data_IF_064153480919
#
_entry.id   IF_064153480919
#
_cell.length_a   1.000
_cell.length_b   1.000
_cell.length_c   1.000
_cell.angle_alpha   90.00
_cell.angle_beta   90.00
_cell.angle_gamma   90.00
#
_symmetry.space_group_name_H-M   'P 1'
#
loop_
_entity.id
_entity.type
_entity.pdbx_description
1 polymer ?
#
# COMPACT_ATOMS: atom_id res chain seq x y z
N UNK A 1 -16.96 -7.59 17.24
CA UNK A 1 -18.43 -6.86 16.80
C UNK A 1 -19.20 -6.39 18.06
N UNK A 2 -19.68 -7.10 18.91
CA UNK A 2 -19.97 -7.16 20.33
C UNK A 2 -20.36 -5.96 21.03
N UNK A 3 -18.86 -5.13 21.44
CA UNK A 3 -18.96 -4.27 22.04
C UNK A 3 -20.39 -3.15 21.26
N UNK A 4 -20.16 -2.91 19.70
CA UNK A 4 -20.98 -2.09 19.12
C UNK A 4 -22.29 -2.45 19.09
N UNK A 5 -22.69 -4.01 19.28
CA UNK A 5 -24.53 -4.39 19.50
C UNK A 5 -24.51 -4.21 21.22
N UNK A 6 -23.52 -3.73 22.15
CA UNK A 6 -24.05 -4.17 23.29
C UNK A 6 -24.51 -2.57 23.51
N UNK A 7 -22.90 -1.51 22.31
CA UNK A 7 -23.53 -0.15 22.84
C UNK A 7 -25.06 0.34 22.64
N UNK A 8 -25.71 -0.21 21.55
CA UNK A 8 -26.66 0.19 21.07
C UNK A 8 -27.98 -0.97 21.98
N UNK A 9 -27.51 -1.08 22.93
CA UNK A 9 -28.71 -1.88 23.53
C UNK A 9 -29.34 -1.27 24.57
N UNK A 10 -29.53 0.12 24.69
CA UNK A 10 -30.42 0.94 25.08
C UNK A 10 -31.52 1.24 24.48
N UNK A 11 -31.89 0.71 23.24
CA UNK A 11 -32.45 1.23 21.93
C UNK A 11 -32.41 2.49 21.99
N UNK A 12 -31.61 3.28 21.73
CA UNK A 12 -31.22 4.45 21.23
C UNK A 12 -30.50 4.79 19.59
N UNK A 13 -30.96 5.95 19.37
CA UNK A 13 -30.12 5.74 17.80
C UNK A 13 -28.81 6.18 18.28
N UNK A 14 -27.68 5.69 17.51
CA UNK A 14 -26.48 6.54 17.21
C UNK A 14 -25.67 6.38 15.74
N UNK A 15 -24.87 7.77 15.56
CA UNK A 15 -24.63 8.08 14.90
C UNK A 15 -23.03 7.63 14.67
N UNK A 16 -22.45 6.99 13.97
CA UNK A 16 -21.36 6.54 12.99
C UNK A 16 -20.00 6.94 14.35
N UNK A 17 -20.05 8.36 14.66
CA UNK A 17 -19.34 9.11 15.29
C UNK A 17 -19.32 8.42 16.84
N UNK A 18 -20.73 8.52 17.27
CA UNK A 18 -20.96 7.82 18.83
C UNK A 18 -19.84 6.42 19.24
N UNK A 19 -20.30 5.46 18.20
CA UNK A 19 -20.47 4.61 17.76
C UNK A 19 -18.45 4.50 18.02
N UNK A 20 -18.05 5.27 16.90
CA UNK A 20 -16.31 5.18 17.28
C UNK A 20 -16.09 5.12 18.77
N UNK A 21 -16.23 6.89 19.24
CA UNK A 21 -16.29 7.22 20.49
C UNK A 21 -16.33 6.36 21.46
N UNK A 22 -17.13 5.53 21.44
CA UNK A 22 -17.59 4.82 22.45
C UNK A 22 -16.40 3.21 22.33
N UNK A 23 -16.08 2.77 21.04
CA UNK A 23 -14.99 1.99 20.56
C UNK A 23 -13.75 2.22 21.21
N UNK A 24 -13.39 3.15 21.10
CA UNK A 24 -12.02 4.35 21.70
C UNK A 24 -11.99 4.23 22.99
N UNK A 25 -13.20 4.15 23.61
CA UNK A 25 -13.60 4.34 24.80
C UNK A 25 -13.40 2.96 25.72
N UNK A 26 -14.34 1.86 25.11
CA UNK A 26 -13.77 0.89 25.60
C UNK A 26 -13.22 -0.19 25.42
N UNK A 27 -11.97 0.00 24.95
CA UNK A 27 -10.48 -0.62 24.51
C UNK A 27 -9.26 0.05 24.71
N UNK A 28 -9.52 1.40 24.96
CA UNK A 28 -8.64 2.53 25.83
C UNK A 28 -7.75 2.56 24.79
N UNK A 29 -8.31 2.77 23.92
CA UNK A 29 -7.63 2.43 22.23
C UNK A 29 -6.59 4.01 22.07
N UNK A 30 -4.84 4.11 21.66
CA UNK A 30 -4.12 5.20 22.27
C UNK A 30 -4.73 5.90 20.67
N UNK A 31 -3.97 7.43 21.70
CA UNK A 31 -3.87 8.53 20.34
C UNK A 31 -3.01 7.98 19.08
N UNK A 32 -2.02 7.22 19.21
CA UNK A 32 -1.29 6.55 18.02
C UNK A 32 -1.41 5.56 17.15
N UNK A 33 -2.71 4.37 17.59
CA UNK A 33 -3.72 3.92 17.78
C UNK A 33 -4.48 4.19 16.36
N UNK A 34 -5.20 5.28 17.24
CA UNK A 34 -6.16 6.02 16.36
C UNK A 34 -5.63 6.63 15.33
N UNK A 35 -4.56 7.19 15.00
CA UNK A 35 -3.40 7.97 13.86
C UNK A 35 -3.01 6.57 12.75
N UNK A 36 -3.06 5.83 13.17
CA UNK A 36 -2.24 4.62 12.01
C UNK A 36 -3.61 4.19 10.95
N UNK A 37 -3.51 4.04 9.99
CA UNK A 37 -3.70 3.81 8.28
C UNK A 37 -3.60 2.88 8.20
N UNK A 38 -4.89 2.10 7.29
CA UNK A 38 -4.95 1.46 6.50
C UNK A 38 -3.45 1.21 5.53
N UNK A 39 -3.05 -0.05 5.47
CA UNK A 39 -2.29 0.26 4.71
C UNK A 39 -1.42 0.90 3.43
N UNK A 40 -2.76 1.25 2.50
CA UNK A 40 -2.52 2.13 1.35
C UNK A 40 -2.42 3.84 1.89
N UNK A 41 -2.71 3.86 3.18
CA UNK A 41 -2.61 5.38 4.12
C UNK A 41 -4.24 6.20 3.96
N UNK A 42 -4.88 5.54 3.04
CA UNK A 42 -6.37 6.27 2.64
C UNK A 42 -7.06 6.54 3.47
N UNK A 43 -7.19 5.65 4.54
CA UNK A 43 -8.45 5.88 5.96
C UNK A 43 -7.92 5.66 7.03
N UNK A 44 -8.21 6.22 8.24
CA UNK A 44 -8.00 5.62 9.08
C UNK A 44 -8.45 3.98 9.74
N UNK A 45 -7.81 3.25 10.31
CA UNK A 45 -7.59 1.55 10.66
C UNK A 45 -8.67 1.46 10.92
N UNK A 46 -8.85 2.09 12.17
CA UNK A 46 -10.15 2.30 13.33
C UNK A 46 -11.39 2.41 12.60
N UNK A 47 -11.40 3.56 11.88
CA UNK A 47 -12.78 3.87 11.20
C UNK A 47 -13.18 3.21 10.04
N UNK A 48 -12.06 2.56 9.53
CA UNK A 48 -12.30 1.41 8.39
C UNK A 48 -12.92 0.57 9.17
N UNK A 49 -12.39 -0.49 10.19
CA UNK A 49 -12.69 -1.73 11.08
C UNK A 49 -14.06 -1.42 11.73
N UNK A 50 -14.54 -0.25 11.95
CA UNK A 50 -15.78 0.59 13.17
C UNK A 50 -17.00 0.02 11.68
N UNK A 51 -16.41 0.54 10.57
CA UNK A 51 -17.13 0.61 9.43
C UNK A 51 -17.86 -0.46 8.74
N UNK A 52 -16.73 -1.57 9.00
CA UNK A 52 -17.42 -2.55 8.29
C UNK A 52 -17.60 -3.50 9.20
N UNK A 53 -17.68 -3.49 10.74
CA UNK A 53 -18.64 -3.88 11.52
C UNK A 53 -19.83 -3.80 11.67
N UNK A 54 -19.67 -2.35 11.38
CA UNK A 54 -21.43 -1.36 11.41
C UNK A 54 -22.07 -2.13 10.23
N UNK A 55 -21.23 -2.41 9.27
CA UNK A 55 -21.84 -3.25 7.87
C UNK A 55 -22.30 -4.68 7.99
N UNK A 56 -21.61 -5.32 8.67
CA UNK A 56 -21.78 -6.88 9.01
C UNK A 56 -23.10 -7.12 9.75
N UNK A 57 -22.97 -6.21 11.81
CA UNK A 57 -24.11 -6.51 11.80
C UNK A 57 -25.30 -5.91 11.02
N UNK A 58 -25.27 -4.93 10.56
CA UNK A 58 -27.14 -4.52 9.43
C UNK A 58 -27.19 -5.43 8.31
N UNK A 59 -26.05 -6.13 7.55
CA UNK A 59 -26.33 -7.21 6.77
C UNK A 59 -26.65 -8.43 7.85
N UNK A 60 -26.36 -8.73 9.10
CA UNK A 60 -26.84 -10.02 10.01
C UNK A 60 -28.34 -9.53 10.58
N UNK A 61 -28.79 -8.80 10.35
CA UNK A 61 -30.00 -7.87 10.68
C UNK A 61 -30.42 -8.03 12.39
N UNK A 62 -28.99 -7.22 12.87
CA UNK A 62 -28.96 -7.20 14.37
C UNK A 62 -29.22 -5.81 14.57
N UNK A 63 -29.06 -5.01 13.62
CA UNK A 63 -28.77 -3.73 14.06
C UNK A 63 -29.53 -3.14 12.31
N UNK A 64 -30.42 -1.92 12.45
CA UNK A 64 -31.19 -1.52 11.52
C UNK A 64 -30.54 0.13 11.49
N UNK A 65 -30.68 0.69 10.40
CA UNK A 65 -31.01 1.95 9.93
C UNK A 65 -31.88 3.05 9.85
N UNK A 66 -32.33 3.89 11.33
CA UNK A 66 -33.02 4.23 10.70
C UNK A 66 -33.47 5.65 10.30
N UNK A 67 -32.33 6.43 10.18
CA UNK A 67 -31.73 7.44 9.40
C UNK A 67 -30.12 7.04 8.58
N UNK A 68 -29.75 7.66 7.55
CA UNK A 68 -28.61 7.94 7.44
C UNK A 68 -27.68 7.89 8.03
N UNK A 69 -26.19 7.45 7.84
CA UNK A 69 -25.84 7.52 9.63
C UNK A 69 -25.59 6.81 10.57
N UNK A 70 -27.49 6.62 10.87
CA UNK A 70 -27.83 6.51 12.01
C UNK A 70 -28.15 5.07 12.77
N UNK A 71 -27.86 4.31 13.44
CA UNK A 71 -27.96 2.86 13.62
C UNK A 71 -28.86 2.35 14.79
N UNK A 72 -29.81 2.01 15.15
CA UNK A 72 -30.07 1.29 16.07
C UNK A 72 -30.55 -0.14 16.21
N UNK A 73 -30.47 -0.86 17.55
CA UNK A 73 -30.44 -2.33 17.82
C UNK A 73 -31.74 -2.73 17.02
N UNK A 74 -31.39 -3.85 16.30
CA UNK A 74 -32.78 -4.91 15.98
C UNK A 74 -33.41 -5.49 17.51
N UNK A 75 -34.70 -6.34 17.13
CA UNK A 75 -35.54 -7.41 17.77
C UNK A 75 -34.27 -8.55 17.69
N UNK A 76 -33.56 -8.91 17.23
CA UNK A 76 -32.85 -10.17 16.81
C UNK A 76 -31.59 -9.81 17.55
N UNK A 77 -31.04 -8.74 17.65
CA UNK A 77 -30.06 -8.05 18.26
C UNK A 77 -30.44 -8.82 19.58
N UNK A 78 -31.48 -7.80 20.05
CA UNK A 78 -31.48 -7.71 21.72
C UNK A 78 -32.00 -8.97 22.00
N UNK A 79 -32.33 -10.29 21.38
CA UNK A 79 -32.10 -11.79 21.72
C UNK A 79 -31.12 -12.36 22.02
N UNK A 80 -29.97 -11.71 20.87
CA UNK A 80 -28.93 -12.05 20.78
C UNK A 80 -28.30 -11.30 21.91
N UNK A 81 -28.04 -10.29 22.98
CA UNK A 81 -27.71 -9.78 23.68
C UNK A 81 -28.52 -10.20 25.15
N UNK A 82 -29.20 -11.22 24.95
CA UNK A 82 -29.63 -12.07 26.56
C UNK A 82 -29.03 -13.47 26.98
N UNK A 83 -28.29 -13.73 26.19
CA UNK A 83 -27.56 -14.50 26.03
C UNK A 83 -26.66 -14.52 25.05
N UNK A 84 -25.48 -13.56 25.46
CA UNK A 84 -24.38 -12.96 24.57
C UNK A 84 -23.53 -13.97 24.31
N UNK A 85 -23.07 -14.19 23.15
CA UNK A 85 -21.89 -15.07 22.93
C UNK A 85 -20.78 -14.34 22.98
N UNK A 86 -19.46 -14.93 23.61
CA UNK A 86 -18.37 -14.58 23.89
C UNK A 86 -17.47 -13.40 22.90
N UNK A 87 -17.88 -13.63 21.68
CA UNK A 87 -17.33 -13.10 20.77
C UNK A 87 -18.31 -13.03 19.41
N UNK A 88 -18.77 -11.74 18.82
CA UNK A 88 -19.68 -11.72 17.91
C UNK A 88 -18.56 -11.53 16.48
N UNK A 89 -18.34 -12.92 15.73
CA UNK A 89 -17.37 -12.87 14.45
C UNK A 89 -18.16 -13.45 13.36
N UNK A 90 -17.12 -12.97 12.06
CA UNK A 90 -17.73 -13.07 10.81
C UNK A 90 -18.54 -14.53 10.72
N UNK A 91 -18.06 -15.14 11.26
CA UNK A 91 -18.67 -16.89 11.44
C UNK A 91 -19.94 -17.21 11.93
N UNK A 92 -19.44 -16.15 13.09
CA UNK A 92 -21.25 -15.80 14.14
C UNK A 92 -22.09 -15.84 13.44
N UNK A 93 -22.05 -14.27 12.61
CA UNK A 93 -22.57 -13.76 11.91
C UNK A 93 -23.59 -14.65 10.99
N UNK A 94 -22.43 -15.34 9.87
CA UNK A 94 -23.32 -16.44 9.05
C UNK A 94 -23.94 -16.96 9.45
N UNK A 95 -23.69 -17.95 10.68
CA UNK A 95 -24.74 -19.08 11.55
C UNK A 95 -25.75 -18.49 12.07
N UNK A 96 -25.96 -16.83 12.11
CA UNK A 96 -27.73 -16.68 12.63
C UNK A 96 -28.02 -15.86 11.38
N UNK A 97 -27.76 -15.49 10.38
CA UNK A 97 -28.19 -15.21 9.31
C UNK A 97 -29.74 -15.47 8.91
N UNK A 98 -30.54 -14.56 8.20
CA UNK A 98 -32.20 -14.59 8.27
C UNK A 98 -32.74 -15.77 7.26
N UNK A 99 -31.44 -16.48 6.72
CA UNK A 99 -31.97 -18.20 5.88
C UNK A 99 -32.02 -18.98 6.76
N UNK A 100 -31.11 -18.83 8.09
CA UNK A 100 -31.15 -20.21 9.05
C UNK A 100 -32.30 -19.29 10.25
N UNK A 101 -32.66 -18.74 10.06
CA UNK A 101 -33.32 -18.12 11.59
C UNK A 101 -34.98 -18.61 11.89
N UNK A 102 -35.18 -19.28 10.73
CA UNK A 102 -36.33 -20.39 10.80
C UNK A 102 -36.70 -21.43 11.23
N UNK A 103 -35.22 -22.28 11.41
CA UNK A 103 -35.46 -23.82 11.80
C UNK A 103 -34.52 -23.90 13.29
N UNK A 104 -33.91 -23.00 14.03
CA UNK A 104 -33.30 -22.82 15.53
C UNK A 104 -34.25 -22.48 16.73
N UNK A 105 -35.17 -23.60 16.93
CA UNK A 105 -35.86 -23.82 18.19
C UNK A 105 -35.24 -25.11 18.46
N UNK A 106 -34.00 -25.55 18.76
CA UNK A 106 -33.43 -26.57 19.40
C UNK A 106 -31.87 -26.60 20.22
N UNK A 107 -31.60 -26.49 21.29
CA UNK A 107 -30.92 -25.92 22.26
C UNK A 107 -30.03 -27.73 21.64
N UNK A 108 -28.70 -27.42 21.86
CA UNK A 108 -27.93 -28.39 22.00
C UNK A 108 -26.55 -27.88 22.32
N UNK A 109 -26.26 -28.23 23.66
CA UNK A 109 -25.15 -28.30 24.33
C UNK A 109 -23.35 -28.21 23.86
N UNK A 110 -22.74 -26.80 24.17
CA UNK A 110 -21.21 -26.82 24.31
C UNK A 110 -20.42 -27.38 24.85
N UNK A 111 -19.83 -28.16 24.21
CA UNK A 111 -18.31 -28.77 24.81
C UNK A 111 -17.19 -28.86 23.54
N UNK A 112 -16.39 -27.79 24.06
CA UNK A 112 -14.89 -28.74 22.92
C UNK A 112 -15.09 -27.77 21.59
N UNK A 113 -14.25 -26.82 21.62
CA UNK A 113 -12.94 -26.94 20.94
C UNK A 113 -11.76 -25.42 20.74
N UNK A 114 -10.93 -25.87 21.66
CA UNK A 114 -9.60 -24.97 21.46
C UNK A 114 -9.45 -23.57 20.67
N UNK A 115 -9.88 -22.69 21.01
CA UNK A 115 -9.41 -21.23 20.57
C UNK A 115 -7.75 -20.73 20.82
N UNK A 116 -7.14 -21.75 20.28
CA UNK A 116 -5.84 -21.14 19.92
C UNK A 116 -5.28 -20.87 18.36
N UNK A 117 -5.95 -19.65 18.20
CA UNK A 117 -4.89 -18.48 17.21
C UNK A 117 -5.62 -17.38 17.22
N UNK A 118 -5.22 -15.99 17.94
CA UNK A 118 -5.48 -14.93 17.38
C UNK A 118 -5.18 -14.42 16.48
N UNK A 119 -5.68 -15.15 15.29
CA UNK A 119 -6.30 -14.19 13.95
C UNK A 119 -6.97 -12.97 14.09
N UNK A 120 -6.72 -11.75 14.22
CA UNK A 120 -6.89 -10.72 13.81
C UNK A 120 -8.32 -10.63 12.37
N UNK A 121 -9.55 -11.03 12.66
CA UNK A 121 -10.13 -11.02 11.43
C UNK A 121 -9.83 -9.71 10.66
N UNK A 122 -9.46 -9.64 9.63
CA UNK A 122 -9.18 -8.71 8.62
C UNK A 122 -10.26 -8.04 7.86
N UNK A 123 -10.63 -6.71 7.67
CA UNK A 123 -11.07 -6.36 6.50
C UNK A 123 -11.23 -7.06 5.11
N UNK A 124 -12.10 -7.06 4.46
CA UNK A 124 -12.09 -7.08 3.05
C UNK A 124 -10.90 -5.89 2.55
N UNK A 125 -10.70 -4.88 2.93
CA UNK A 125 -10.09 -4.02 2.16
C UNK A 125 -8.53 -4.39 2.84
N UNK A 126 -8.36 -4.60 4.25
CA UNK A 126 -7.23 -4.92 4.62
C UNK A 126 -6.62 -6.41 3.65
N UNK A 127 -7.82 -7.51 3.43
CA UNK A 127 -7.10 -8.50 2.58
C UNK A 127 -6.38 -8.49 1.37
N UNK A 128 -7.49 -7.37 0.19
CA UNK A 128 -6.91 -6.97 -0.57
C UNK A 128 -5.93 -5.96 -0.69
N UNK A 129 -5.33 -5.13 0.29
CA UNK A 129 -4.32 -4.27 -0.07
C UNK A 129 -3.11 -5.35 0.33
N UNK A 130 -3.52 -6.59 1.42
CA UNK A 130 -2.40 -7.55 1.92
C UNK A 130 -1.62 -8.31 0.59
N UNK A 131 -3.49 -8.46 -0.30
CA UNK A 131 -2.54 -9.00 -1.99
C UNK A 131 -2.18 -8.46 -2.27
N UNK A 132 -2.71 -7.23 -2.73
CA UNK A 132 -1.80 -6.23 -3.67
C UNK A 132 -0.10 -6.17 -3.08
N UNK A 133 0.19 -5.91 -1.88
CA UNK A 133 1.40 -6.03 -1.57
C UNK A 133 2.39 -6.86 -1.35
N UNK A 134 1.75 -8.17 -1.44
CA UNK A 134 2.39 -9.50 -2.05
C UNK A 134 2.30 -9.63 -3.25
N UNK A 135 1.73 -9.31 -4.07
CA UNK A 135 1.85 -9.81 -5.60
C UNK A 135 2.81 -8.61 -6.14
N UNK A 136 2.70 -7.06 -5.50
CA UNK A 136 4.25 -6.17 -5.94
C UNK A 136 5.18 -6.48 -5.69
N UNK A 137 5.20 -7.47 -4.59
CA UNK A 137 6.79 -7.67 -4.02
C UNK A 137 7.42 -8.66 -4.41
N UNK A 138 6.50 -9.90 -5.05
CA UNK A 138 6.97 -10.80 -6.09
C UNK A 138 7.28 -10.17 -7.59
N UNK A 139 6.26 -9.84 -8.21
CA UNK A 139 6.76 -8.81 -9.49
C UNK A 139 8.08 -8.18 -9.05
N UNK A 140 8.44 -7.31 -8.51
CA UNK A 140 9.32 -6.43 -7.98
C UNK A 140 10.46 -7.68 -7.82
N UNK A 141 10.52 -8.83 -7.22
CA UNK A 141 11.82 -10.04 -7.39
C UNK A 141 11.61 -10.02 -8.52
N UNK A 142 10.69 -10.70 -9.39
CA UNK A 142 10.82 -10.95 -10.43
C UNK A 142 11.39 -10.11 -11.53
N UNK A 143 10.94 -9.22 -11.71
CA UNK A 143 11.79 -7.71 -12.49
C UNK A 143 13.20 -7.60 -12.15
N UNK A 144 13.95 -7.53 -10.80
CA UNK A 144 15.09 -7.58 -10.15
C UNK A 144 15.56 -8.78 -10.61
N UNK A 145 15.43 -9.65 -10.88
CA UNK A 145 16.39 -11.14 -11.67
C UNK A 145 16.30 -11.12 -13.00
N UNK A 146 15.38 -10.46 -13.57
CA UNK A 146 15.15 -10.42 -15.27
C UNK A 146 16.47 -9.00 -15.56
N UNK A 147 16.45 -7.94 -14.62
CA UNK A 147 17.54 -7.28 -14.80
C UNK A 147 18.77 -7.20 -14.89
N UNK A 148 18.84 -7.92 -13.90
CA UNK A 148 20.05 -8.77 -13.38
C UNK A 148 20.70 -9.67 -14.45
N UNK A 149 20.02 -10.45 -15.53
CA UNK A 149 19.83 -11.34 -16.61
C UNK A 149 20.47 -10.56 -17.65
N UNK A 150 20.01 -9.06 -18.12
CA UNK A 150 20.31 -8.59 -19.35
C UNK A 150 21.80 -8.38 -19.39
N UNK A 151 22.13 -7.95 -20.50
CA UNK A 151 23.62 -7.08 -20.66
C UNK A 151 23.50 -5.46 -20.50
N UNK A 152 24.81 -5.41 -19.97
CA UNK A 152 24.96 -3.86 -19.30
C UNK A 152 24.08 -2.67 -19.92
N UNK A 153 24.33 -2.74 -21.44
CA UNK A 153 24.20 -1.57 -22.63
C UNK A 153 22.57 -1.69 -22.59
N UNK A 154 21.66 -3.54 -22.31
CA UNK A 154 20.49 -3.09 -22.28
C UNK A 154 19.58 -2.56 -20.74
N UNK A 155 20.83 -3.00 -19.90
CA UNK A 155 19.77 -2.59 -18.41
C UNK A 155 19.95 -0.89 -18.64
N UNK A 156 21.52 0.01 -18.83
CA UNK A 156 21.25 0.98 -19.30
C UNK A 156 20.10 1.70 -20.05
N UNK A 157 19.77 1.08 -21.43
CA UNK A 157 19.10 1.65 -22.13
C UNK A 157 17.26 1.33 -21.02
N UNK A 158 16.66 0.30 -20.26
CA UNK A 158 15.90 0.26 -19.58
C UNK A 158 15.91 1.11 -18.42
N UNK A 159 17.37 2.24 -18.09
CA UNK A 159 16.67 2.71 -16.93
C UNK A 159 16.65 4.60 -17.33
N UNK A 160 17.06 4.46 -19.17
CA UNK A 160 16.71 5.64 -19.57
C UNK A 160 15.43 5.59 -19.87
N UNK A 161 14.64 4.31 -20.43
CA UNK A 161 13.43 4.43 -20.43
C UNK A 161 12.39 4.39 -19.54
N UNK A 162 12.72 3.95 -18.35
CA UNK A 162 12.43 4.43 -17.17
C UNK A 162 12.09 6.17 -16.65
N UNK A 163 13.30 6.62 -17.26
CA UNK A 163 13.25 7.96 -16.22
C UNK A 163 12.49 9.23 -17.43
N UNK A 164 12.41 8.68 -18.89
CA UNK A 164 11.39 8.95 -19.80
C UNK A 164 9.75 8.62 -19.12
N UNK A 165 9.57 7.35 -19.32
CA UNK A 165 8.37 7.67 -18.84
C UNK A 165 7.98 7.84 -17.18
N UNK A 166 8.99 8.08 -16.70
CA UNK A 166 8.78 9.73 -15.50
C UNK A 166 8.48 10.88 -16.02
N UNK A 167 8.75 11.36 -16.83
CA UNK A 167 8.54 12.56 -17.59
C UNK A 167 9.54 13.32 -18.22
N UNK A 168 11.14 12.92 -17.54
CA UNK A 168 11.62 13.42 -17.55
C UNK A 168 12.41 13.34 -19.63
N UNK A 169 13.45 14.02 -19.95
CA UNK A 169 13.71 14.13 -21.22
C UNK A 169 13.38 15.07 -21.99
N UNK A 170 11.75 15.64 -21.77
CA UNK A 170 11.42 16.89 -22.30
C UNK A 170 10.20 16.70 -22.82
N UNK A 171 9.64 17.66 -24.00
CA UNK A 171 8.33 17.52 -25.33
C UNK A 171 8.50 16.66 -26.12
N UNK A 172 10.14 16.08 -26.78
CA UNK A 172 10.57 15.60 -28.25
C UNK A 172 10.75 14.12 -27.63
N UNK A 173 9.75 13.38 -27.21
CA UNK A 173 9.65 12.11 -26.82
C UNK A 173 10.68 11.43 -28.15
N UNK A 174 10.78 11.75 -29.33
CA UNK A 174 11.46 11.34 -30.07
C UNK A 174 13.36 11.70 -30.27
N UNK A 175 12.85 13.06 -29.50
CA UNK A 175 14.63 13.33 -29.82
C UNK A 175 15.20 13.62 -28.32
N UNK A 176 14.99 13.26 -26.97
CA UNK A 176 15.77 13.34 -25.72
C UNK A 176 16.90 12.93 -26.59
N UNK A 177 17.80 13.96 -26.23
CA UNK A 177 19.12 13.18 -26.23
C UNK A 177 19.82 12.28 -25.02
N UNK A 178 19.42 11.37 -25.63
CA UNK A 178 20.41 10.52 -24.85
C UNK A 178 21.45 9.58 -25.16
N UNK A 179 22.58 11.03 -24.95
CA UNK A 179 23.58 10.51 -25.37
C UNK A 179 24.04 9.50 -24.77
N UNK A 180 24.22 8.15 -25.20
CA UNK A 180 24.46 6.94 -24.65
C UNK A 180 26.31 6.69 -24.97
N UNK A 181 27.14 7.89 -24.61
CA UNK A 181 28.70 7.57 -24.90
C UNK A 181 29.00 8.57 -24.45
N UNK A 182 29.18 9.10 -22.94
CA UNK A 182 30.49 10.19 -22.54
C UNK A 182 31.46 8.95 -22.24
N UNK A 183 32.56 9.66 -23.39
CA UNK A 183 34.40 8.52 -23.14
C UNK A 183 34.46 8.76 -21.44
N UNK A 184 34.06 9.68 -20.77
CA UNK A 184 34.25 9.75 -19.64
C UNK A 184 34.42 8.59 -18.67
N UNK A 185 35.06 8.31 -17.06
CA UNK A 185 34.91 6.86 -16.32
C UNK A 185 33.98 6.91 -15.53
N UNK A 186 32.52 6.97 -15.91
CA UNK A 186 31.48 6.89 -14.89
C UNK A 186 30.15 7.40 -14.99
N UNK A 187 30.14 7.84 -16.91
CA UNK A 187 28.23 8.42 -17.09
C UNK A 187 28.28 7.76 -18.28
N UNK A 188 26.83 6.71 -18.10
CA UNK A 188 26.30 5.84 -18.76
C UNK A 188 25.12 6.74 -19.55
N UNK A 189 24.38 7.88 -19.35
CA UNK A 189 23.23 8.57 -20.43
C UNK A 189 23.51 10.16 -19.40
N UNK A 190 22.68 10.86 -20.32
CA UNK A 190 22.35 12.51 -20.23
C UNK A 190 20.98 12.33 -20.36
N UNK A 191 20.09 13.25 -19.49
CA UNK A 191 18.77 13.80 -19.74
C UNK A 191 18.14 14.68 -19.30
N UNK A 192 17.36 15.50 -19.96
CA UNK A 192 16.83 16.81 -19.80
C UNK A 192 16.58 16.88 -18.94
N UNK A 193 16.09 17.60 -17.54
CA UNK A 193 14.94 17.73 -16.51
C UNK A 193 13.97 18.36 -17.03
N UNK A 194 13.90 19.30 -18.14
CA UNK A 194 12.88 19.85 -17.89
C UNK A 194 12.64 20.16 -19.84
N UNK A 195 11.63 20.72 -20.65
CA UNK A 195 11.04 20.45 -22.04
C UNK A 195 12.12 21.38 -22.63
N UNK A 196 12.55 22.63 -21.86
CA UNK A 196 13.47 23.42 -22.59
C UNK A 196 14.61 23.38 -22.53
N UNK A 197 15.26 22.14 -22.09
CA UNK A 197 17.01 21.68 -21.65
C UNK A 197 17.64 22.48 -21.03
N UNK A 198 17.33 23.52 -20.10
CA UNK A 198 18.15 24.25 -19.38
C UNK A 198 18.62 23.83 -18.48
N UNK A 199 18.25 22.56 -17.55
CA UNK A 199 19.05 21.62 -17.00
C UNK A 199 18.81 20.19 -16.95
N UNK A 200 20.61 19.63 -16.92
CA UNK A 200 20.82 18.24 -17.58
C UNK A 200 20.48 17.42 -16.16
N UNK A 201 20.55 16.20 -15.90
CA UNK A 201 20.57 15.33 -15.17
C UNK A 201 21.44 14.39 -15.97
N UNK A 202 22.29 13.84 -15.43
CA UNK A 202 23.79 12.84 -15.60
C UNK A 202 23.23 11.55 -15.06
N UNK A 203 23.53 10.35 -15.85
CA UNK A 203 22.82 9.39 -14.98
C UNK A 203 24.01 8.39 -14.56
N UNK A 204 24.56 7.58 -13.93
CA UNK A 204 24.99 6.10 -13.72
C UNK A 204 24.16 5.17 -13.39
N UNK A 205 24.21 3.95 -14.79
CA UNK A 205 23.85 2.91 -14.35
C UNK A 205 24.38 1.65 -14.15
N UNK A 206 24.18 1.29 -13.23
CA UNK A 206 25.58 -0.48 -12.27
C UNK A 206 24.77 -1.39 -12.37
N UNK A 207 25.24 -2.58 -13.66
CA UNK A 207 24.42 -3.78 -13.10
C UNK A 207 25.13 -4.60 -12.24
N UNK A 208 24.35 -5.08 -11.01
CA UNK A 208 25.18 -5.76 -10.56
C UNK A 208 24.63 -7.55 -10.74
N UNK A 209 25.27 -8.63 -10.57
CA UNK A 209 24.57 -9.91 -10.36
C UNK A 209 24.63 -9.97 -8.78
N UNK A 210 23.39 -11.05 -8.33
CA UNK A 210 23.22 -11.06 -6.98
C UNK A 210 23.92 -11.10 -5.53
N UNK A 211 23.55 -10.84 -4.83
CA UNK A 211 23.76 -11.50 -3.38
C UNK A 211 24.95 -11.29 -2.35
N UNK A 212 25.84 -10.13 -2.60
CA UNK A 212 26.70 -9.63 -1.54
C UNK A 212 26.94 -8.25 -2.09
N UNK A 213 26.73 -7.47 -3.57
CA UNK A 213 27.55 -6.53 -3.76
C UNK A 213 26.47 -5.16 -3.33
N UNK A 214 27.17 -4.59 -2.18
CA UNK A 214 26.89 -3.54 -1.27
C UNK A 214 27.99 -2.66 -2.12
N UNK A 215 26.94 -1.32 -3.21
CA UNK A 215 27.26 -0.51 -3.33
C UNK A 215 28.17 0.81 -2.30
N UNK A 216 29.74 0.81 -1.84
CA UNK A 216 29.97 1.54 -1.04
C UNK A 216 30.44 2.96 -1.62
N UNK A 217 30.61 3.60 -0.70
CA UNK A 217 31.41 5.48 -0.91
C UNK A 217 32.18 5.56 -2.02
N UNK A 218 33.14 4.33 -2.25
CA UNK A 218 34.37 4.82 -3.82
C UNK A 218 33.27 5.06 -4.91
N UNK A 219 32.52 4.21 -5.17
CA UNK A 219 31.91 4.56 -6.39
C UNK A 219 30.67 5.55 -6.43
N UNK A 220 30.23 5.72 -5.43
CA UNK A 220 29.52 7.00 -4.99
C UNK A 220 30.70 8.64 -5.50
N UNK A 221 31.51 8.42 -4.90
CA UNK A 221 32.63 9.12 -5.33
C UNK A 221 33.94 9.13 -6.31
N UNK A 222 33.80 8.08 -6.78
CA UNK A 222 33.87 8.30 -8.42
C UNK A 222 33.06 9.00 -9.20
N UNK A 223 31.75 8.04 -8.68
CA UNK A 223 30.47 9.22 -9.80
C UNK A 223 30.49 10.58 -9.26
N UNK A 224 30.42 11.28 -8.59
CA UNK A 224 31.02 12.91 -8.04
C UNK A 224 31.78 13.59 -8.50
N UNK A 225 33.39 12.42 -8.88
CA UNK A 225 34.17 13.46 -9.60
C UNK A 225 34.15 13.27 -11.26
N UNK A 226 33.30 12.33 -11.61
CA UNK A 226 32.89 12.72 -12.94
C UNK A 226 31.56 13.75 -13.00
N UNK A 227 31.01 13.50 -12.32
CA UNK A 227 30.12 15.08 -12.30
C UNK A 227 30.65 16.33 -12.78
N UNK A 228 31.76 16.65 -11.34
CA UNK A 228 32.74 17.68 -11.27
C UNK A 228 33.50 17.72 -12.42
N UNK A 229 34.16 16.77 -13.26
CA UNK A 229 34.78 17.06 -14.73
C UNK A 229 33.42 17.74 -15.63
N UNK A 230 32.59 16.94 -15.73
CA UNK A 230 31.44 17.94 -16.87
C UNK A 230 31.01 18.91 -16.25
N UNK A 231 31.04 19.46 -14.97
CA UNK A 231 30.53 20.53 -14.10
C UNK A 231 28.85 20.13 -14.09
N UNK A 232 28.42 19.19 -13.70
CA UNK A 232 27.30 19.05 -13.83
C UNK A 232 26.62 19.53 -12.33
N UNK A 233 25.44 19.39 -11.64
CA UNK A 233 24.79 19.71 -10.61
C UNK A 233 23.72 18.76 -10.33
N UNK A 234 23.96 17.74 -10.74
CA UNK A 234 22.59 16.50 -10.76
C UNK A 234 22.93 15.49 -11.08
N UNK A 235 22.88 14.38 -10.91
CA UNK A 235 23.02 13.05 -10.99
C UNK A 235 21.71 12.42 -10.59
N UNK A 236 21.78 11.05 -11.28
CA UNK A 236 21.20 9.92 -10.76
C UNK A 236 22.07 8.76 -11.22
N UNK A 237 22.46 7.73 -9.53
CA UNK A 237 22.92 6.69 -9.45
C UNK A 237 21.97 5.51 -9.44
N UNK A 238 22.25 4.93 -10.25
CA UNK A 238 21.10 4.08 -10.35
C UNK A 238 21.56 1.91 -10.58
N UNK A 239 21.31 1.05 -9.50
CA UNK A 239 21.96 -0.28 -9.66
C UNK A 239 21.06 -1.28 -8.95
N UNK A 240 21.04 -2.41 -9.53
CA UNK A 240 20.50 -3.69 -8.94
C UNK A 240 20.81 -4.06 -7.48
N UNK A 241 21.98 -3.50 -7.07
CA UNK A 241 22.28 -3.67 -5.57
C UNK A 241 21.58 -2.71 -5.00
N UNK A 242 22.67 -2.61 -3.06
CA UNK A 242 21.82 -1.95 -2.75
C UNK A 242 22.93 -0.79 -2.15
N UNK A 243 22.83 0.12 -1.59
CA UNK A 243 23.84 1.24 -1.31
C UNK A 243 24.18 1.15 0.07
N UNK A 244 25.19 0.97 0.61
CA UNK A 244 25.99 1.19 2.14
C UNK A 244 25.10 2.48 2.50
N UNK A 245 25.03 2.47 4.15
CA UNK A 245 25.02 3.87 4.60
C UNK A 245 25.98 4.99 4.73
N UNK A 246 27.06 4.70 4.57
CA UNK A 246 28.10 5.14 3.86
C UNK A 246 28.78 5.84 2.54
N UNK A 247 27.53 5.35 1.68
CA UNK A 247 27.47 5.60 0.16
C UNK A 247 26.25 6.42 0.32
N UNK A 248 25.49 6.52 0.98
CA UNK A 248 23.68 7.15 1.27
C UNK A 248 24.72 8.75 2.11
N UNK A 249 24.89 8.56 2.95
CA UNK A 249 25.58 9.64 3.48
C UNK A 249 26.96 10.72 2.99
N UNK A 250 27.51 9.93 2.29
CA UNK A 250 27.97 10.56 1.06
C UNK A 250 27.07 11.36 0.22
N UNK A 251 26.68 10.77 -0.61
CA UNK A 251 25.85 11.49 -1.29
C UNK A 251 24.80 12.89 -0.90
N UNK A 252 24.48 12.73 0.43
CA UNK A 252 23.78 13.47 0.73
C UNK A 252 24.69 14.99 1.75
N UNK A 253 25.95 14.61 1.33
CA UNK A 253 26.93 15.85 2.25
C UNK A 253 27.80 16.14 0.82
N UNK A 254 27.19 16.09 -0.41
CA UNK A 254 27.91 16.52 -1.46
C UNK A 254 27.41 17.97 -2.25
N UNK A 255 28.19 19.01 -2.93
CA UNK A 255 27.74 19.96 -3.11
C UNK A 255 26.91 19.60 -4.00
N UNK A 256 26.62 18.46 -4.88
CA UNK A 256 26.25 18.22 -5.85
C UNK A 256 25.32 17.49 -5.94
N UNK A 257 23.46 17.32 -6.18
CA UNK A 257 22.55 16.62 -6.05
C UNK A 257 21.98 15.20 -6.81
N UNK A 258 22.24 14.16 -5.60
CA UNK A 258 22.33 13.07 -6.33
C UNK A 258 21.37 12.18 -5.83
N UNK A 259 20.74 11.65 -6.71
CA UNK A 259 20.07 10.39 -6.12
C UNK A 259 20.01 9.17 -6.17
N UNK A 260 19.86 8.69 -5.82
CA UNK A 260 20.19 7.23 -5.41
C UNK A 260 19.05 6.36 -5.45
N UNK A 261 19.19 5.08 -6.45
CA UNK A 261 18.44 4.24 -6.89
C UNK A 261 18.62 3.05 -6.88
N UNK A 262 18.26 2.06 -5.50
CA UNK A 262 18.60 1.13 -5.39
C UNK A 262 17.82 0.06 -6.46
N UNK A 263 17.85 -1.35 -5.99
CA UNK A 263 17.03 -2.22 -6.67
C UNK A 263 15.67 -2.40 -6.30
N UNK A 264 15.40 -2.18 -4.92
CA UNK A 264 13.66 -2.12 -4.76
C UNK A 264 13.28 -1.21 -4.91
N UNK A 265 13.71 0.01 -5.00
CA UNK A 265 13.26 1.18 -5.57
C UNK A 265 13.46 1.54 -7.34
N UNK A 266 14.37 0.98 -7.73
CA UNK A 266 14.16 0.75 -9.03
C UNK A 266 12.80 -0.08 -9.47
N UNK A 267 12.74 -1.42 -8.82
CA UNK A 267 11.54 -2.12 -9.24
C UNK A 267 10.27 -1.78 -8.83
N UNK A 268 10.14 -1.26 -7.71
CA UNK A 268 8.89 -0.26 -7.72
C UNK A 268 8.66 0.90 -8.99
N UNK A 269 9.33 1.67 -8.82
CA UNK A 269 9.57 2.43 -9.91
C UNK A 269 9.39 2.23 -11.67
N UNK A 270 9.82 0.67 -11.97
CA UNK A 270 9.27 -0.03 -13.12
C UNK A 270 8.14 -0.09 -13.15
N UNK A 271 7.21 -0.84 -11.79
CA UNK A 271 5.79 -1.36 -11.55
C UNK A 271 4.96 0.19 -11.80
N UNK A 272 5.13 0.96 -10.97
CA UNK A 272 4.42 2.38 -10.66
C UNK A 272 4.35 3.06 -12.10
N UNK A 273 5.41 3.09 -12.71
CA UNK A 273 5.52 4.06 -14.32
C UNK A 273 5.23 2.93 -15.34
N UNK A 274 4.89 1.41 -15.36
CA UNK A 274 4.51 0.01 -16.45
C UNK A 274 5.48 -0.33 -17.16
N UNK A 275 7.20 0.27 -16.80
CA UNK A 275 8.13 -0.06 -17.66
C UNK A 275 9.03 -1.87 -17.60
N UNK A 276 8.56 -2.40 -18.64
CA UNK A 276 9.34 -4.20 -18.35
C UNK A 276 7.90 -5.09 -17.50
N UNK A 277 6.66 -4.39 -17.96
CA UNK A 277 5.27 -5.06 -17.05
C UNK A 277 4.64 -4.93 -17.83
N UNK A 278 3.28 -5.88 -18.45
CA UNK A 278 2.10 -5.53 -18.90
C UNK A 278 0.89 -5.98 -17.93
N UNK A 279 0.50 -5.02 -17.65
CA UNK A 279 -1.06 -5.01 -17.18
C UNK A 279 -1.82 -6.25 -17.33
N UNK A 280 -2.49 -7.13 -16.34
CA UNK A 280 -2.70 -8.69 -17.22
C UNK A 280 -4.43 -8.29 -16.42
N UNK A 281 -4.99 -7.96 -15.42
CA UNK A 281 -5.99 -7.88 -15.09
C UNK A 281 -6.13 -6.63 -14.36
N UNK A 282 -7.41 -5.75 -14.43
CA UNK A 282 -7.76 -4.70 -13.74
C UNK A 282 -9.07 -5.07 -12.79
N UNK A 283 -8.97 -4.61 -11.48
CA UNK A 283 -10.16 -5.05 -10.61
C UNK A 283 -10.76 -3.94 -10.03
N UNK A 284 -12.17 -3.75 -10.79
CA UNK A 284 -12.86 -2.17 -9.83
C UNK A 284 -13.85 -2.71 -8.66
N UNK A 285 -13.19 -1.75 -7.90
CA UNK A 285 -14.26 -1.80 -6.19
C UNK A 285 -15.03 -1.20 -6.58
N UNK A 286 -16.32 -1.55 -6.18
CA UNK A 286 -17.56 -0.79 -5.71
C UNK A 286 -17.73 -0.08 -4.24
N UNK A 287 -18.21 1.06 -4.32
CA UNK A 287 -18.46 1.24 -2.85
C UNK A 287 -20.25 1.67 -2.98
N UNK A 288 -21.10 1.15 -2.14
CA UNK A 288 -22.69 1.73 -2.01
C UNK A 288 -22.64 3.42 -1.56
N UNK A 289 -23.19 3.73 -2.97
CA UNK A 289 -23.24 5.19 -2.91
C UNK A 289 -24.86 5.03 -2.41
N UNK A 290 -24.98 5.54 -1.00
CA UNK A 290 -26.08 5.69 0.09
C UNK A 290 -27.20 6.69 -0.97
N UNK A 291 -26.35 7.49 -1.14
CA UNK A 291 -27.33 8.85 -1.92
C UNK A 291 -28.37 8.15 -2.38
N UNK A 292 -28.06 7.28 -3.40
CA UNK A 292 -29.11 6.15 -5.10
C UNK A 292 -30.18 5.89 -4.00
N UNK A 293 -29.87 5.64 -2.48
CA UNK A 293 -31.10 4.80 -2.59
C UNK A 293 -32.06 5.42 -1.09
N UNK A 294 -32.10 7.09 -0.91
CA UNK A 294 -32.70 8.12 -0.50
C UNK A 294 -33.96 8.13 -1.36
N UNK A 295 -35.24 8.06 -0.46
CA UNK A 295 -36.68 8.63 -1.61
C UNK A 295 -36.85 10.30 -1.44
N UNK A 296 -36.74 11.07 -2.34
CA UNK A 296 -36.81 12.54 -2.42
C UNK A 296 -38.26 12.80 -1.13
#
# INVERSE_FOLDING_TARGET
>A
MLPILKKLSDNKVYGSSGIRSYIIEQFSVTDEEQLQRTPNGKQFLLFNRVAWSISYLRTAGLIYSPQRGQYQISEIGKKILKNPPARITIKFLKSIGPENIVNSTKTKDSNGDNESSESLEKTPDEMMEEGFERINSELSRMLLKNLEEVSPYRFESIVVDLLIKMGYGGSDFENGEVTQKSADEGIDGIIKEDKLGLDKIYIQAKRWKQGLSKIGRPEIQKFVGALDGQRAKKGIFITTAFFSKEAIEYADKTNVSIVLIDGKKLTKLMIDYEVGITIKDIYKIGKIDTDYFIEE
#
